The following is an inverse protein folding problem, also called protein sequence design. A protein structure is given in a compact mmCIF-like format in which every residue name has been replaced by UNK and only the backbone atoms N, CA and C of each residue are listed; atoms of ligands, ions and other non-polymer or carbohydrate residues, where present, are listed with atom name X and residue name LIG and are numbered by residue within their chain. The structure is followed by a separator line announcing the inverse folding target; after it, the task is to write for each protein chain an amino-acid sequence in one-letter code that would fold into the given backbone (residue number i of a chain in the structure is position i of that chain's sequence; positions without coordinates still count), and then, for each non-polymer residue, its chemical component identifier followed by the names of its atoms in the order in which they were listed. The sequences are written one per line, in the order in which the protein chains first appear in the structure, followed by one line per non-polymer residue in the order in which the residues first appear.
data_IF_675186764558
#
_entry.id   IF_675186764558
#
_cell.length_a   1.000
_cell.length_b   1.000
_cell.length_c   1.000
_cell.angle_alpha   90.00
_cell.angle_beta   90.00
_cell.angle_gamma   90.00
#
_symmetry.space_group_name_H-M   'P 1'
#
loop_
_entity.id
_entity.type
_entity.pdbx_description
1 polymer ?
#
# COMPACT_ATOMS: atom_id res chain seq x y z
N UNK A 1 2.26 -20.19 11.69
CA UNK A 1 1.32 -19.48 12.03
C UNK A 1 1.15 -18.38 12.76
N UNK A 2 1.47 -16.86 12.21
CA UNK A 2 1.67 -16.20 13.01
C UNK A 2 0.49 -15.92 13.80
N UNK A 3 0.87 -15.70 15.39
CA UNK A 3 -0.89 -15.25 16.08
C UNK A 3 -1.39 -14.33 15.51
N UNK A 4 -2.79 -14.43 15.75
CA UNK A 4 -3.24 -12.67 15.10
C UNK A 4 -3.07 -11.70 16.22
N UNK A 5 -3.02 -10.90 15.28
CA UNK A 5 -3.04 -9.42 16.16
C UNK A 5 -3.88 -8.76 16.94
N UNK A 6 -3.44 -8.63 17.91
CA UNK A 6 -4.38 -8.15 19.67
C UNK A 6 -5.71 -7.01 18.26
N UNK A 7 -6.67 -6.73 18.47
CA UNK A 7 -7.42 -5.60 18.23
C UNK A 7 -6.75 -4.10 18.91
N UNK A 8 -6.22 -4.27 20.12
CA UNK A 8 -5.55 -3.44 20.60
C UNK A 8 -4.39 -2.55 19.61
N UNK A 9 -3.56 -3.35 19.15
CA UNK A 9 -2.32 -3.33 18.33
C UNK A 9 -2.98 -2.82 16.91
N UNK A 10 -3.83 -3.24 16.54
CA UNK A 10 -4.13 -2.71 15.13
C UNK A 10 -4.49 -1.04 15.37
N UNK A 11 -5.26 -1.16 16.32
CA UNK A 11 -6.28 0.17 17.02
C UNK A 11 -4.91 0.89 16.89
N UNK A 12 -3.76 0.73 17.74
CA UNK A 12 -2.71 1.67 17.81
C UNK A 12 -1.91 2.16 16.41
N UNK A 13 -2.24 1.06 15.39
CA UNK A 13 -1.35 1.45 14.09
C UNK A 13 -2.38 2.24 13.67
N UNK A 14 -3.57 2.19 13.21
CA UNK A 14 -4.65 3.15 13.42
C UNK A 14 -4.42 4.48 13.21
N UNK A 15 -4.40 4.59 14.67
CA UNK A 15 -4.17 5.92 15.08
C UNK A 15 -2.69 6.24 14.98
N UNK A 16 -1.81 5.70 14.67
CA UNK A 16 -0.44 6.42 14.40
C UNK A 16 -0.67 6.49 12.92
N UNK A 17 -0.96 6.09 11.85
CA UNK A 17 -1.42 6.48 10.60
C UNK A 17 -2.35 7.90 10.32
N UNK A 18 -3.26 8.03 11.53
CA UNK A 18 -4.02 9.55 11.44
C UNK A 18 -3.52 10.66 11.94
N UNK A 19 -2.61 10.26 13.28
CA UNK A 19 -1.27 11.00 13.36
C UNK A 19 -0.40 11.58 12.71
N UNK A 20 -0.71 11.40 11.16
CA UNK A 20 0.55 10.98 10.32
C UNK A 20 1.92 10.67 10.02
N UNK A 21 1.82 9.79 10.88
CA UNK A 21 2.85 8.94 10.92
C UNK A 21 3.53 7.89 9.49
N UNK A 22 4.84 7.33 9.16
CA UNK A 22 5.27 7.17 8.41
C UNK A 22 5.39 5.76 8.73
N UNK A 23 4.72 4.71 8.55
CA UNK A 23 4.98 2.84 8.87
C UNK A 23 5.81 2.14 8.03
N UNK A 24 6.44 1.23 8.76
CA UNK A 24 7.47 0.52 7.76
C UNK A 24 6.29 -1.44 8.48
N UNK A 25 5.82 -1.33 7.54
CA UNK A 25 5.05 -2.98 7.76
C UNK A 25 4.78 -3.74 6.78
N UNK A 26 4.58 -5.28 7.15
CA UNK A 26 4.58 -6.11 6.17
C UNK A 26 3.35 -6.27 5.18
N UNK A 27 3.06 -7.01 4.52
CA UNK A 27 2.33 -7.05 3.04
C UNK A 27 2.11 -8.34 2.79
N UNK A 28 1.32 -8.80 2.04
CA UNK A 28 0.97 -9.86 1.42
C UNK A 28 2.15 -10.08 0.12
N UNK A 29 3.00 -9.73 -0.05
CA UNK A 29 3.72 -8.72 -1.23
C UNK A 29 5.32 -9.34 -0.55
N UNK A 30 5.44 -7.81 -0.38
CA UNK A 30 7.15 -7.32 0.14
C UNK A 30 6.67 -6.45 1.58
N UNK A 31 7.84 -6.66 2.60
CA UNK A 31 7.83 -5.18 3.56
C UNK A 31 7.20 -3.50 2.77
N UNK A 32 6.57 -2.94 3.12
CA UNK A 32 5.68 -1.71 2.59
C UNK A 32 6.20 -0.59 3.74
N UNK A 33 6.31 0.50 3.04
CA UNK A 33 6.53 1.94 3.62
C UNK A 33 4.93 2.31 3.35
N UNK A 34 4.48 2.71 4.35
CA UNK A 34 3.47 3.50 4.22
C UNK A 34 2.84 4.51 4.77
N UNK A 35 1.58 5.01 4.69
CA UNK A 35 0.93 6.29 5.31
C UNK A 35 -0.31 6.36 4.90
N UNK A 36 -1.14 7.60 5.78
CA UNK A 36 -2.08 8.15 5.21
C UNK A 36 -2.19 8.57 3.54
N UNK A 37 -3.21 7.83 2.54
CA UNK A 37 -2.79 8.54 1.22
C UNK A 37 -3.46 9.74 1.30
N UNK A 38 -4.20 10.50 2.18
CA UNK A 38 -5.45 11.58 2.05
C UNK A 38 -4.30 12.50 2.19
N UNK A 39 -2.86 12.58 2.96
CA UNK A 39 -2.01 13.66 3.56
C UNK A 39 -1.31 13.62 2.81
N UNK A 40 -1.29 15.19 2.46
CA UNK A 40 0.24 15.63 1.57
C UNK A 40 1.40 15.64 2.24
N UNK A 41 1.14 15.95 3.31
CA UNK A 41 2.63 16.04 4.31
C UNK A 41 3.43 14.77 3.83
N UNK A 42 2.45 13.37 4.56
CA UNK A 42 2.71 12.19 4.68
C UNK A 42 3.48 11.58 3.21
N UNK A 43 2.56 12.03 1.93
CA UNK A 43 2.71 11.68 0.76
C UNK A 43 4.12 11.82 0.00
N UNK A 44 4.85 13.38 0.40
CA UNK A 44 5.85 14.22 0.23
C UNK A 44 6.54 13.51 0.82
N UNK A 45 6.56 12.99 2.66
CA UNK A 45 8.08 12.52 2.99
C UNK A 45 7.78 11.62 2.70
N UNK A 46 7.01 10.70 2.23
CA UNK A 46 7.48 9.50 1.90
C UNK A 46 8.35 9.26 0.22
N UNK A 47 8.10 9.95 -0.31
CA UNK A 47 8.49 10.74 -1.62
C UNK A 47 10.45 11.11 -1.26
N UNK A 48 10.45 11.68 -0.41
CA UNK A 48 11.87 12.49 -0.10
C UNK A 48 12.49 10.90 0.57
N UNK A 49 11.85 10.07 1.24
CA UNK A 49 12.61 9.36 1.98
C UNK A 49 13.06 8.14 1.18
N UNK A 50 12.37 7.72 0.15
CA UNK A 50 12.54 7.41 -1.19
C UNK A 50 13.51 7.54 -2.30
N UNK A 51 14.21 8.68 -2.01
CA UNK A 51 14.48 9.46 -3.26
C UNK A 51 13.51 9.30 -4.79
N UNK A 52 12.22 9.19 -4.10
CA UNK A 52 11.38 8.73 -5.54
C UNK A 52 11.15 10.44 -6.51
N UNK A 53 11.48 9.58 -7.72
CA UNK A 53 10.75 10.66 -8.67
C UNK A 53 8.91 10.71 -8.38
N UNK A 54 8.87 11.41 -9.08
CA UNK A 54 6.86 12.05 -8.62
C UNK A 54 6.06 10.85 -10.46
N UNK A 55 6.93 10.65 -11.22
CA UNK A 55 6.72 10.29 -12.34
C UNK A 55 6.11 8.65 -11.67
N UNK A 56 6.59 8.27 -10.70
CA UNK A 56 6.66 6.65 -10.26
C UNK A 56 5.36 6.86 -9.57
N UNK A 57 4.17 5.98 -10.06
CA UNK A 57 3.25 5.73 -9.10
C UNK A 57 3.32 4.99 -7.63
N UNK A 58 2.20 5.67 -7.02
CA UNK A 58 2.71 5.04 -5.43
C UNK A 58 1.03 4.16 -5.51
N UNK A 59 0.95 3.13 -4.67
CA UNK A 59 0.11 1.61 -4.55
C UNK A 59 -0.97 2.56 -2.93
N UNK A 60 -2.54 2.16 -3.64
CA UNK A 60 -3.24 2.98 -2.79
C UNK A 60 -3.76 1.34 -2.20
N UNK A 61 -3.44 1.02 -0.62
CA UNK A 61 -4.24 -0.26 -0.77
C UNK A 61 -5.38 0.47 0.29
N UNK A 62 -6.54 -0.42 -0.67
CA UNK A 62 -7.82 -0.14 -0.15
C UNK A 62 -8.66 -1.21 0.33
N UNK A 63 -10.14 -1.10 1.17
CA UNK A 63 -11.00 -2.00 1.92
C UNK A 63 -12.16 -1.79 0.61
N UNK A 64 -12.69 -3.04 0.13
CA UNK A 64 -13.77 -2.91 -0.88
C UNK A 64 -15.11 -2.34 -0.59
N UNK A 65 -15.66 -1.98 0.85
CA UNK A 65 -16.66 -1.55 1.17
C UNK A 65 -16.65 -0.12 0.69
N UNK A 66 -15.38 0.54 1.00
CA UNK A 66 -15.93 2.11 0.68
C UNK A 66 -14.66 2.87 -0.42
N UNK A 67 -14.48 1.33 -1.51
CA UNK A 67 -13.06 1.85 -2.81
C UNK A 67 -13.98 2.71 -3.91
N UNK A 68 -15.30 2.83 -3.61
CA UNK A 68 -16.12 3.43 -4.71
C UNK A 68 -16.31 5.39 -3.88
N UNK A 69 -15.72 5.36 -3.40
CA UNK A 69 -15.26 7.13 -2.37
C UNK A 69 -14.16 7.28 -3.87
N UNK A 70 -13.65 6.89 -4.66
CA UNK A 70 -12.24 6.92 -4.85
C UNK A 70 -12.13 7.12 -6.54
N UNK A 71 -13.37 5.96 -6.73
CA UNK A 71 -13.02 5.26 -7.93
C UNK A 71 -14.74 5.03 -8.31
N UNK A 72 -14.87 5.18 -9.49
CA UNK A 72 -16.61 4.70 -10.57
C UNK A 72 -16.21 3.57 -11.01
N UNK A 73 -14.86 3.10 -10.91
CA UNK A 73 -14.72 1.93 -12.10
C UNK A 73 -15.21 0.37 -10.51
N UNK A 74 -15.41 -0.63 -10.98
CA UNK A 74 -15.75 -1.34 -10.65
C UNK A 74 -14.41 -2.71 -10.36
N UNK A 75 -13.94 -2.49 -9.52
CA UNK A 75 -12.88 -2.86 -8.60
C UNK A 75 -12.75 -3.73 -8.04
N UNK A 76 -14.00 -4.09 -7.58
CA UNK A 76 -14.15 -5.74 -6.69
C UNK A 76 -14.75 -6.47 -7.33
N UNK A 77 -15.63 -6.34 -8.83
CA UNK A 77 -15.87 -7.08 -9.74
C UNK A 77 -14.32 -7.54 -10.45
N UNK A 78 -13.87 -6.61 -10.86
CA UNK A 78 -12.53 -6.87 -11.63
C UNK A 78 -11.51 -8.22 -11.08
N UNK A 79 -11.70 -7.89 -9.56
CA UNK A 79 -10.82 -8.56 -8.86
C UNK A 79 -11.41 -10.17 -8.87
N UNK A 80 -12.56 -10.37 -8.53
CA UNK A 80 -13.34 -11.34 -8.76
C UNK A 80 -13.07 -12.26 -10.12
N UNK A 81 -13.25 -11.53 -11.51
CA UNK A 81 -12.12 -11.73 -12.40
C UNK A 81 -10.93 -12.51 -12.32
N UNK A 82 -9.87 -11.89 -11.55
CA UNK A 82 -8.72 -12.04 -11.96
C UNK A 82 -8.26 -13.05 -10.60
N UNK A 83 -9.10 -13.12 -9.91
CA UNK A 83 -9.27 -14.58 -8.83
C UNK A 83 -8.25 -15.82 -9.43
N UNK A 84 -8.70 -16.00 -10.70
CA UNK A 84 -7.69 -16.90 -11.37
C UNK A 84 -6.23 -17.16 -11.14
N UNK A 85 -5.81 -15.75 -11.14
CA UNK A 85 -4.55 -15.33 -10.44
C UNK A 85 -3.83 -15.47 -9.28
N UNK A 86 -3.09 -16.38 -8.62
CA UNK A 86 -2.30 -16.56 -7.65
C UNK A 86 -1.18 -15.64 -7.15
N UNK A 87 -1.16 -14.99 -7.91
CA UNK A 87 -0.29 -13.15 -8.03
C UNK A 87 -0.87 -11.89 -7.82
N UNK A 88 -0.52 -11.69 -6.51
CA UNK A 88 -0.95 -10.16 -5.89
C UNK A 88 -1.37 -9.28 -7.04
N UNK A 89 -2.51 -8.57 -7.15
CA UNK A 89 -2.39 -7.98 -8.33
C UNK A 89 -2.82 -6.39 -8.31
N UNK A 90 -2.28 -5.33 -8.67
CA UNK A 90 -2.78 -4.02 -8.28
C UNK A 90 -3.61 -3.44 -9.38
N UNK A 91 -4.61 -3.06 -9.31
CA UNK A 91 -5.39 -2.17 -10.64
C UNK A 91 -5.26 -0.82 -10.78
N UNK A 92 -4.78 -0.19 -12.37
CA UNK A 92 -4.65 1.02 -12.13
C UNK A 92 -5.81 1.36 -12.96
N UNK A 93 -6.76 2.44 -11.71
CA UNK A 93 -7.75 2.71 -12.13
C UNK A 93 -8.22 4.70 -12.29
N UNK A 94 -9.46 4.36 -13.43
CA UNK A 94 -9.66 6.10 -13.37
C UNK A 94 -9.88 6.41 -11.98
N UNK A 95 -9.36 7.87 -11.55
CA UNK A 95 -9.98 8.42 -10.21
C UNK A 95 -11.50 9.40 -10.18
N UNK A 96 -11.50 9.66 -9.11
CA UNK A 96 -12.65 11.18 -8.91
C UNK A 96 -11.69 11.71 -8.48
N UNK A 97 -12.34 13.26 -9.60
CA UNK A 97 -11.44 14.36 -9.17
C UNK A 97 -10.99 14.42 -7.41
N UNK A 98 -10.60 15.20 -7.10
CA UNK A 98 -10.27 15.88 -5.85
C UNK A 98 -10.66 15.29 -4.47
N UNK A 99 -10.41 13.69 -4.74
CA UNK A 99 -10.63 12.97 -3.35
C UNK A 99 -8.85 12.53 -2.81
N UNK A 100 -7.86 12.41 -3.53
CA UNK A 100 -7.32 12.30 -3.65
C UNK A 100 -5.64 13.34 -3.99
N UNK A 101 -4.98 13.71 -3.20
CA UNK A 101 -3.58 15.14 -3.21
C UNK A 101 -3.16 14.75 -5.22
N UNK A 102 -2.87 15.09 -5.61
CA UNK A 102 -2.21 15.43 -6.94
C UNK A 102 -1.05 14.40 -6.99
N UNK A 103 -0.48 13.80 -6.02
CA UNK A 103 1.40 13.58 -5.78
C UNK A 103 0.39 12.33 -5.92
N UNK A 104 -0.32 11.87 -5.79
CA UNK A 104 -1.11 10.19 -5.97
C UNK A 104 -1.71 9.94 -7.77
N UNK A 105 -1.52 10.94 -7.60
CA UNK A 105 -2.48 10.67 -9.52
C UNK A 105 -1.56 10.52 -10.44
N UNK A 106 -1.62 10.10 -11.43
CA UNK A 106 -1.19 10.07 -12.53
C UNK A 106 -1.90 9.79 -13.80
N UNK A 107 -2.14 11.11 -15.14
CA UNK A 107 -3.03 10.95 -15.98
C UNK A 107 -4.77 10.62 -15.94
N UNK A 108 -4.47 11.21 -14.63
CA UNK A 108 -6.59 11.09 -13.68
C UNK A 108 -6.65 9.10 -13.69
N UNK A 109 -5.23 8.52 -13.18
CA UNK A 109 -5.57 7.20 -12.60
C UNK A 109 -4.59 6.93 -11.15
N UNK A 110 -5.25 6.57 -10.15
CA UNK A 110 -4.22 5.83 -9.57
C UNK A 110 -4.12 3.92 -9.19
N UNK A 111 -3.39 3.70 -8.42
CA UNK A 111 -2.75 2.43 -8.72
C UNK A 111 -3.91 1.70 -7.26
N UNK A 112 -4.44 1.09 -7.49
CA UNK A 112 -5.23 0.53 -6.26
C UNK A 112 -5.30 -1.33 -5.93
N UNK A 113 -4.80 -1.75 -4.60
CA UNK A 113 -4.70 -2.98 -4.80
C UNK A 113 -6.04 -3.12 -3.17
N UNK A 114 -6.43 -4.09 -3.48
CA UNK A 114 -7.33 -4.63 -1.95
C UNK A 114 -6.46 -6.14 -1.60
N UNK A 115 -5.93 -6.29 -0.90
CA UNK A 115 -5.01 -7.06 -0.09
C UNK A 115 -5.90 -8.57 0.55
N UNK A 116 -6.78 -9.22 0.23
CA UNK A 116 -7.29 -9.90 0.51
C UNK A 116 -6.95 -11.05 1.27
N UNK A 117 -5.27 -11.56 0.73
CA UNK A 117 -4.97 -12.57 1.69
C UNK A 117 -4.16 -12.18 2.73
N UNK A 118 -4.27 -10.87 3.08
CA UNK A 118 -4.05 -10.32 4.31
C UNK A 118 -4.95 -9.81 5.48
N UNK A 119 -5.80 -10.60 6.09
CA UNK A 119 -6.43 -10.48 7.08
C UNK A 119 -6.13 -8.94 7.78
N UNK A 120 -4.50 -9.14 8.43
CA UNK A 120 -4.33 -8.21 9.09
C UNK A 120 -4.06 -6.47 8.15
N UNK A 121 -4.26 -6.14 7.03
CA UNK A 121 -4.00 -5.45 6.48
C UNK A 121 -6.06 -5.35 6.16
N UNK A 122 -6.10 -6.38 6.21
CA UNK A 122 -8.12 -6.08 5.65
C UNK A 122 -8.36 -5.25 6.92
N UNK A 123 -8.27 -6.17 8.00
CA UNK A 123 -8.90 -5.23 9.37
C UNK A 123 -7.90 -3.91 9.68
N UNK A 124 -6.72 -3.91 9.41
CA UNK A 124 -6.35 -2.12 9.27
C UNK A 124 -6.84 -1.32 8.41
N UNK A 125 -7.57 -1.60 7.37
CA UNK A 125 -7.91 -0.82 6.23
C UNK A 125 -9.35 -0.31 6.71
N UNK A 126 -10.59 -1.16 7.32
CA UNK A 126 -11.55 -1.13 7.63
C UNK A 126 -11.48 -0.43 8.89
N UNK A 127 -10.35 -0.39 10.00
CA UNK A 127 -10.55 0.53 10.94
C UNK A 127 -10.21 2.22 10.60
N UNK A 128 -8.83 2.00 9.10
CA UNK A 128 -8.32 3.15 9.06
C UNK A 128 -9.78 4.08 8.28
N UNK A 129 -10.66 3.35 7.71
CA UNK A 129 -11.68 4.08 6.68
C UNK A 129 -11.14 4.94 5.26
N UNK A 130 -9.49 4.90 5.17
CA UNK A 130 -9.13 5.41 4.13
C UNK A 130 -8.10 4.51 3.57
N UNK A 131 -7.19 5.38 2.01
CA UNK A 131 -6.48 4.43 1.90
C UNK A 131 -5.20 4.51 2.69
N UNK A 132 -4.42 3.49 2.30
CA UNK A 132 -3.02 4.03 2.89
C UNK A 132 -1.81 3.28 1.58
N UNK A 133 -1.17 4.71 2.10
CA UNK A 133 -0.13 4.41 0.58
C UNK A 133 0.57 3.21 1.42
N UNK A 134 1.13 2.40 0.34
CA UNK A 134 2.33 0.89 0.20
C UNK A 134 3.03 0.98 -1.07
N UNK A 135 4.15 1.23 -0.77
CA UNK A 135 5.21 0.97 -1.19
C UNK A 135 6.90 0.27 -0.76
N UNK A 136 7.27 -0.20 -1.65
CA UNK A 136 8.31 -1.49 -1.25
C UNK A 136 9.57 -0.53 -0.32
N UNK A 137 10.05 -1.27 0.81
CA UNK A 137 11.03 -0.07 2.04
C UNK A 137 12.15 -0.27 1.04
N UNK A 138 12.54 0.16 -0.10
CA UNK A 138 13.91 0.17 -0.64
C UNK A 138 13.97 1.92 -1.08
N UNK A 139 15.27 2.33 -1.27
CA UNK A 139 15.44 3.71 -2.06
C UNK A 139 15.07 3.52 -3.47
N UNK A 140 14.85 4.07 -4.22
CA UNK A 140 14.13 4.21 -5.89
C UNK A 140 15.15 4.42 -6.25
N UNK A 141 15.08 2.85 -7.34
CA UNK A 141 15.82 2.08 -8.21
C UNK A 141 16.98 1.45 -7.35
N UNK A 142 16.92 1.14 -6.24
CA UNK A 142 17.62 -0.02 -5.33
C UNK A 142 16.77 -1.66 -5.55
N UNK A 143 17.26 -2.44 -5.20
CA UNK A 143 16.60 -3.75 -5.76
C UNK A 143 15.38 -3.84 -4.22
N UNK A 144 14.45 -4.38 -4.21
CA UNK A 144 13.28 -4.29 -3.41
C UNK A 144 13.96 -5.28 -2.46
N UNK A 145 13.72 -4.92 -1.04
CA UNK A 145 14.45 -6.09 -0.10
C UNK A 145 13.14 -7.55 0.15
N UNK A 146 13.88 -8.62 -0.34
CA UNK A 146 12.75 -9.40 -0.09
C UNK A 146 12.39 -9.75 1.39
N UNK A 147 13.37 -9.94 2.63
CA UNK A 147 13.52 -9.85 4.08
C UNK A 147 14.12 -8.46 4.93
N UNK A 148 13.51 -8.25 6.28
CA UNK A 148 13.56 -7.49 7.32
C UNK A 148 14.69 -6.64 6.93
N UNK A 149 15.99 -7.75 7.05
CA UNK A 149 17.25 -7.93 7.55
C UNK A 149 18.32 -7.18 6.07
N UNK A 150 17.50 -7.32 4.96
CA UNK A 150 18.14 -6.19 3.78
C UNK A 150 17.44 -4.86 3.61
N UNK A 151 16.85 -4.52 4.16
CA UNK A 151 15.89 -3.24 4.23
C UNK A 151 17.08 -1.97 4.33
N UNK A 152 17.87 -1.44 3.92
CA UNK A 152 18.35 -0.16 3.98
C UNK A 152 18.52 0.41 5.96
N UNK A 153 19.59 0.39 6.56
CA UNK A 153 19.21 1.47 7.80
C UNK A 153 18.75 3.17 7.56
N UNK A 154 18.88 3.33 7.02
CA UNK A 154 18.35 4.67 5.98
C UNK A 154 17.22 4.94 6.14
N UNK A 155 16.49 4.09 5.78
CA UNK A 155 14.70 3.61 5.51
C UNK A 155 14.07 3.03 7.07
N UNK A 156 14.41 2.26 7.76
CA UNK A 156 14.41 1.92 8.85
C UNK A 156 14.61 3.30 9.90
N UNK A 157 15.65 3.87 9.64
CA UNK A 157 15.64 4.82 10.86
C UNK A 157 14.87 6.32 10.14
N UNK A 158 14.59 6.14 9.33
CA UNK A 158 13.23 7.39 8.84
C UNK A 158 11.92 7.27 8.62
N UNK A 159 11.35 6.18 9.11
CA UNK A 159 10.16 5.75 9.34
C UNK A 159 9.48 6.49 11.00
N UNK A 160 7.97 6.54 11.53
CA UNK A 160 7.78 6.63 12.86
C UNK A 160 7.85 5.26 13.07
N UNK A 161 7.48 4.41 12.72
CA UNK A 161 7.27 3.03 13.22
C UNK A 161 7.70 1.88 12.46
N UNK A 162 8.08 0.69 13.05
CA UNK A 162 8.69 -0.23 12.02
C UNK A 162 7.88 -1.56 13.02
N UNK A 163 7.04 -2.42 11.89
CA UNK A 163 6.47 -3.78 12.96
C UNK A 163 7.19 -4.98 13.33
N UNK A 164 7.38 -5.78 13.68
CA UNK A 164 8.57 -6.79 14.04
C UNK A 164 8.90 -7.32 13.17
N UNK A 165 10.11 -8.31 12.49
CA UNK A 165 10.41 -8.87 11.60
C UNK A 165 9.65 -9.99 12.24
N UNK A 166 9.40 -10.85 12.52
CA UNK A 166 8.21 -12.08 13.15
C UNK A 166 7.18 -12.21 12.36
N UNK A 167 6.66 -10.93 11.65
CA UNK A 167 4.90 -10.63 10.83
C UNK A 167 5.32 -11.23 9.54
N UNK A 168 6.68 -11.45 9.33
CA UNK A 168 7.26 -11.44 7.32
C UNK A 168 5.95 -12.92 6.88
N UNK A 169 4.83 -12.31 5.94
CA UNK A 169 4.22 -13.41 5.15
C UNK A 169 3.91 -13.32 4.05
N UNK A 170 4.57 -12.79 3.25
CA UNK A 170 4.78 -12.11 2.07
C UNK A 170 4.96 -13.22 1.31
N UNK A 171 4.97 -13.05 -0.08
CA UNK A 171 5.49 -13.78 -1.31
C UNK A 171 6.73 -13.21 -1.72
N UNK A 172 7.03 -12.49 -0.66
CA UNK A 172 8.28 -11.69 -1.38
C UNK A 172 8.37 -11.16 -2.76
N UNK A 173 7.41 -10.87 -3.19
CA UNK A 173 7.18 -10.63 -4.76
C UNK A 173 6.78 -9.20 -4.49
N UNK A 174 7.52 -8.62 -5.68
CA UNK A 174 6.15 -7.01 -6.26
C UNK A 174 4.49 -7.75 -6.62
N UNK A 175 3.78 -7.19 -6.25
CA UNK A 175 2.26 -7.48 -7.04
C UNK A 175 2.11 -6.61 -8.78
N UNK A 176 1.88 -7.49 -9.33
CA UNK A 176 1.51 -7.37 -10.89
C UNK A 176 0.83 -6.00 -10.93
N UNK A 177 1.28 -5.13 -11.88
CA UNK A 177 0.14 -4.16 -12.19
C UNK A 177 -0.52 -4.48 -13.52
N UNK A 178 -1.93 -3.84 -13.63
CA UNK A 178 -2.45 -4.16 -14.60
C UNK A 178 -3.30 -2.92 -14.83
N UNK A 179 -3.95 -2.54 -16.30
CA UNK A 179 -4.25 -0.92 -16.82
C UNK A 179 -6.04 -1.86 -16.61
N UNK A 180 -7.03 -0.91 -16.56
CA UNK A 180 -8.30 -1.15 -16.58
C UNK A 180 -8.53 -2.05 -18.10
N UNK A 181 -8.14 -1.69 -18.96
CA UNK A 181 -7.51 -2.77 -20.31
C UNK A 181 -7.53 -3.80 -20.32
N UNK A 182 -7.02 -4.51 -19.34
CA UNK A 182 -6.27 -5.91 -18.90
C UNK A 182 -4.62 -5.99 -19.05
N UNK A 183 -4.07 -4.91 -19.88
CA UNK A 183 -3.36 -4.86 -19.91
C UNK A 183 -2.12 -4.84 -18.97
N UNK A 184 -1.40 -6.00 -19.06
CA UNK A 184 -0.03 -5.78 -17.75
C UNK A 184 0.94 -4.54 -18.04
N UNK A 185 1.22 -4.27 -16.81
CA UNK A 185 1.86 -2.81 -16.91
C UNK A 185 3.30 -2.98 -16.35
N UNK A 186 3.60 -4.29 -15.52
CA UNK A 186 4.52 -4.89 -14.53
C UNK A 186 4.46 -6.14 -14.21
#
# INVERSE_FOLDING_TARGET
MNPPIASSELQQLADRIHAGQIILYPTDTVRGIGGDATNIKVIKRIIELKHRSLSKTMICLVHPDWIGRYTSYDVVGSYQKLDQYDVPTTLVVPILLGVLPEEMVREGTIAVRIPWSCDYLMSLLALLGKPLISTSANISGHRTPSRYEDIELSIIRSVDWVAPPSRDTGTHQSSRLIGVDGQVLR
#
